data_IF_163544697535
#
_entry.id   IF_163544697535
#
_cell.length_a   1.000
_cell.length_b   1.000
_cell.length_c   1.000
_cell.angle_alpha   90.00
_cell.angle_beta   90.00
_cell.angle_gamma   90.00
#
_symmetry.space_group_name_H-M   'P 1'
#
loop_
_entity.id
_entity.type
_entity.pdbx_description
1 polymer ?
#
# COMPACT_ATOMS: atom_id res chain seq x y z
N UNK A 1 -27.31 -37.61 50.34
CA UNK A 1 -27.57 -37.57 49.03
C UNK A 1 -26.53 -35.98 49.03
N UNK A 2 -25.62 -35.92 48.19
CA UNK A 2 -24.23 -34.78 48.26
C UNK A 2 -24.44 -34.30 46.63
N UNK A 3 -24.98 -32.64 46.82
CA UNK A 3 -24.58 -32.27 45.90
C UNK A 3 -23.45 -31.84 45.09
N UNK A 4 -23.38 -32.70 43.59
CA UNK A 4 -22.28 -32.07 42.93
C UNK A 4 -22.60 -31.05 41.98
N UNK A 5 -21.87 -30.04 42.33
CA UNK A 5 -21.59 -28.48 41.69
C UNK A 5 -20.85 -28.86 40.15
N UNK A 6 -21.48 -28.46 39.49
CA UNK A 6 -21.08 -28.41 38.09
C UNK A 6 -20.19 -26.95 37.96
N UNK A 7 -19.06 -26.51 37.72
CA UNK A 7 -18.35 -25.41 37.23
C UNK A 7 -17.91 -25.45 35.95
N UNK A 8 -18.84 -24.90 34.86
CA UNK A 8 -19.02 -24.69 33.51
C UNK A 8 -17.68 -23.25 33.76
N UNK A 9 -16.98 -23.77 33.19
CA UNK A 9 -15.70 -22.79 32.80
C UNK A 9 -15.72 -22.37 31.16
N UNK A 10 -15.71 -20.69 31.28
CA UNK A 10 -16.07 -20.59 30.10
C UNK A 10 -14.81 -19.92 29.73
N UNK A 11 -14.34 -20.75 28.51
CA UNK A 11 -13.25 -19.89 27.71
C UNK A 11 -13.52 -18.91 26.99
N UNK A 12 -12.58 -17.94 27.45
CA UNK A 12 -12.41 -16.80 26.58
C UNK A 12 -11.29 -16.92 25.36
N UNK A 13 -11.68 -16.92 23.76
CA UNK A 13 -11.16 -16.88 22.91
C UNK A 13 -10.93 -15.77 22.27
N UNK A 14 -9.36 -15.01 23.22
CA UNK A 14 -9.26 -13.94 22.69
C UNK A 14 -9.08 -13.89 21.51
N UNK A 15 -9.33 -13.10 20.17
CA UNK A 15 -9.30 -13.11 18.93
C UNK A 15 -8.41 -12.20 18.48
N UNK A 16 -7.31 -12.22 18.32
CA UNK A 16 -6.39 -11.15 17.76
C UNK A 16 -6.88 -10.63 16.65
N UNK A 17 -6.79 -9.46 17.04
CA UNK A 17 -7.02 -8.63 15.13
C UNK A 17 -6.04 -8.23 14.83
N UNK A 18 -5.78 -8.74 13.37
CA UNK A 18 -4.78 -8.93 12.71
C UNK A 18 -4.90 -7.27 12.09
N UNK A 19 -4.02 -6.37 12.32
CA UNK A 19 -4.47 -5.13 11.65
C UNK A 19 -4.09 -4.91 10.46
N UNK A 20 -4.93 -4.29 9.93
CA UNK A 20 -5.34 -4.23 8.03
C UNK A 20 -4.07 -3.22 7.85
N UNK A 21 -3.74 -3.55 6.68
CA UNK A 21 -2.55 -3.28 5.84
C UNK A 21 -2.77 -1.73 5.35
N UNK A 22 -1.83 -0.12 5.96
CA UNK A 22 -2.01 0.60 5.22
C UNK A 22 -0.75 1.36 4.60
N UNK A 23 -1.94 1.94 3.90
CA UNK A 23 -0.68 3.00 3.35
C UNK A 23 -0.47 4.38 2.95
N UNK A 24 0.41 5.19 2.98
CA UNK A 24 0.29 6.69 3.20
C UNK A 24 1.46 7.19 2.57
N UNK A 25 1.25 8.50 1.71
CA UNK A 25 2.48 8.80 0.64
C UNK A 25 2.14 10.32 0.99
N UNK A 26 3.24 11.48 0.43
CA UNK A 26 2.54 12.57 0.21
C UNK A 26 3.39 12.83 -1.00
N UNK A 27 3.35 13.77 -2.11
CA UNK A 27 3.82 14.12 -3.60
C UNK A 27 4.65 14.43 -3.41
N UNK A 28 5.40 15.35 -2.44
CA UNK A 28 6.68 15.47 -2.01
C UNK A 28 7.06 16.72 -3.24
N UNK A 29 8.26 17.10 -3.43
CA UNK A 29 8.93 17.78 -4.54
C UNK A 29 8.80 16.96 -5.87
N UNK A 30 7.44 16.48 -6.35
CA UNK A 30 7.23 15.83 -7.77
C UNK A 30 7.23 16.60 -8.84
N UNK A 31 8.15 17.03 -10.11
CA UNK A 31 7.93 17.91 -11.13
C UNK A 31 6.42 17.90 -11.72
N UNK A 32 5.98 19.46 -11.83
CA UNK A 32 5.05 19.33 -12.57
C UNK A 32 5.47 18.89 -13.95
N UNK A 33 3.99 18.51 -14.40
CA UNK A 33 4.48 17.87 -15.96
C UNK A 33 3.42 19.50 -17.35
N UNK A 34 4.53 19.74 -17.56
CA UNK A 34 4.11 20.76 -18.30
C UNK A 34 4.44 20.67 -20.15
N UNK A 35 4.89 19.08 -20.40
CA UNK A 35 5.12 18.96 -22.20
C UNK A 35 3.89 18.21 -22.64
N UNK A 36 2.86 18.20 -21.64
CA UNK A 36 1.55 16.80 -21.89
C UNK A 36 2.38 15.36 -22.18
N UNK A 37 3.05 15.46 -21.69
CA UNK A 37 4.21 13.97 -21.58
C UNK A 37 4.58 13.85 -20.39
N UNK A 38 3.79 12.51 -19.77
CA UNK A 38 4.61 11.86 -17.99
C UNK A 38 5.83 11.82 -18.07
N UNK A 39 6.52 12.68 -17.21
CA UNK A 39 8.27 12.22 -16.66
C UNK A 39 8.56 11.04 -16.31
N UNK A 40 9.78 10.60 -16.03
CA UNK A 40 10.32 9.20 -15.00
C UNK A 40 10.78 9.93 -14.41
N UNK A 41 9.95 9.35 -13.07
CA UNK A 41 10.42 10.44 -11.87
C UNK A 41 10.45 8.98 -10.35
N UNK A 42 11.25 9.86 -9.97
CA UNK A 42 11.81 8.51 -8.54
C UNK A 42 10.35 8.88 -7.69
N UNK A 43 9.58 7.23 -7.35
CA UNK A 43 8.49 6.75 -6.54
C UNK A 43 8.92 7.87 -4.88
N UNK A 44 7.42 8.61 -4.83
CA UNK A 44 7.28 8.99 -3.15
C UNK A 44 7.94 8.19 -2.05
N UNK A 45 8.28 8.67 -0.89
CA UNK A 45 8.14 8.12 -0.15
C UNK A 45 6.74 7.50 0.41
N UNK A 46 6.55 6.25 0.90
CA UNK A 46 5.65 5.51 1.45
C UNK A 46 5.81 5.04 3.10
N UNK A 47 4.84 5.54 3.35
CA UNK A 47 4.40 4.53 4.93
C UNK A 47 3.65 3.65 4.86
N UNK A 48 4.06 2.27 5.30
CA UNK A 48 3.34 1.14 5.77
C UNK A 48 3.03 0.86 6.98
N UNK A 49 1.50 0.39 7.45
CA UNK A 49 1.40 -0.22 8.28
C UNK A 49 0.82 -1.47 8.09
N UNK A 50 0.77 -2.38 9.40
CA UNK A 50 -0.25 -3.56 9.44
C UNK A 50 0.25 -4.53 7.93
N UNK A 51 1.93 -4.66 7.60
CA UNK A 51 2.84 -5.04 6.84
C UNK A 51 1.99 -7.08 7.11
N UNK A 52 1.71 -7.65 6.57
CA UNK A 52 1.37 -8.96 7.20
C UNK A 52 3.19 -9.98 7.27
N UNK A 53 3.06 -10.62 8.23
CA UNK A 53 4.17 -11.33 8.71
C UNK A 53 4.49 -12.38 7.43
N UNK A 54 5.34 -12.95 7.27
CA UNK A 54 6.28 -14.09 6.01
C UNK A 54 6.08 -12.51 4.39
N UNK A 55 5.98 -11.66 4.82
CA UNK A 55 5.82 -10.86 3.51
C UNK A 55 7.50 -10.80 2.86
N UNK A 56 7.75 -11.01 1.96
CA UNK A 56 8.89 -11.09 1.09
C UNK A 56 9.03 -10.02 -0.28
N UNK A 57 8.11 -9.46 -0.21
CA UNK A 57 7.61 -8.69 -2.07
C UNK A 57 6.82 -7.48 -1.79
N UNK A 58 6.87 -6.72 -1.83
CA UNK A 58 5.61 -5.26 -1.96
C UNK A 58 5.31 -5.11 -3.16
N UNK A 59 4.82 -5.15 -3.88
CA UNK A 59 4.45 -4.52 -5.49
C UNK A 59 3.84 -2.94 -5.65
N UNK A 60 4.31 -1.92 -5.71
CA UNK A 60 3.36 -0.98 -6.14
C UNK A 60 3.09 -0.51 -7.01
N UNK A 61 1.81 0.12 -7.59
CA UNK A 61 1.48 0.25 -8.91
C UNK A 61 0.62 1.83 -8.74
N UNK A 62 0.43 2.88 -9.81
CA UNK A 62 0.12 4.04 -9.35
C UNK A 62 -1.17 3.71 -10.99
N UNK A 63 -2.00 4.21 -10.55
CA UNK A 63 -3.28 4.21 -11.18
C UNK A 63 -3.69 5.52 -10.87
N UNK A 64 -4.42 6.33 -12.36
CA UNK A 64 -4.85 7.15 -12.03
C UNK A 64 -6.37 6.50 -12.57
N UNK A 65 -7.25 7.66 -11.56
CA UNK A 65 -8.84 7.24 -11.46
C UNK A 65 -9.77 7.63 -12.56
N UNK A 66 -8.82 9.13 -13.10
CA UNK A 66 -9.55 9.88 -14.07
C UNK A 66 -9.70 8.91 -15.67
N UNK A 67 -8.21 8.43 -15.52
CA UNK A 67 -8.12 7.44 -16.95
C UNK A 67 -7.20 6.34 -16.41
N UNK A 68 -8.08 5.26 -16.12
CA UNK A 68 -7.40 4.17 -15.45
C UNK A 68 -7.01 2.90 -16.38
N UNK A 69 -6.96 3.38 -17.87
CA UNK A 69 -6.61 2.77 -18.78
C UNK A 69 -4.87 2.82 -18.97
N UNK A 70 -4.61 4.37 -18.43
CA UNK A 70 -3.01 4.78 -18.62
C UNK A 70 -1.95 4.14 -17.94
N UNK A 71 -1.14 3.12 -18.37
CA UNK A 71 0.02 2.74 -17.48
C UNK A 71 0.79 3.52 -16.87
N UNK A 72 0.85 4.20 -15.96
CA UNK A 72 1.24 4.89 -14.79
C UNK A 72 3.21 4.24 -14.65
N UNK A 73 2.98 2.26 -14.03
CA UNK A 73 3.99 1.30 -13.90
C UNK A 73 4.03 1.83 -12.25
N UNK A 74 4.76 1.43 -11.57
CA UNK A 74 5.11 1.24 -10.28
C UNK A 74 6.24 0.24 -10.07
N UNK A 75 6.43 0.07 -8.80
CA UNK A 75 7.86 -1.09 -8.40
C UNK A 75 7.86 -2.39 -7.82
N UNK A 76 8.45 -3.08 -7.81
CA UNK A 76 8.92 -4.75 -7.35
C UNK A 76 9.42 -4.16 -6.35
N UNK A 77 9.37 -4.39 -4.96
CA UNK A 77 10.66 -4.10 -3.61
C UNK A 77 10.33 -5.50 -3.25
N UNK A 78 11.67 -6.21 -3.34
CA UNK A 78 12.17 -7.45 -2.37
C UNK A 78 12.65 -6.76 -0.71
N UNK A 79 11.85 -7.12 0.40
CA UNK A 79 11.35 -7.01 1.32
C UNK A 79 11.47 -8.14 2.40
N UNK A 80 11.89 -7.81 3.84
CA UNK A 80 11.65 -8.88 5.05
C UNK A 80 11.47 -7.96 6.09
N UNK A 81 9.87 -7.57 5.90
CA UNK A 81 9.46 -6.57 6.76
C UNK A 81 7.64 -7.29 7.46
N UNK A 82 7.49 -6.84 8.53
CA UNK A 82 6.27 -7.04 8.67
C UNK A 82 6.12 -5.58 9.81
N UNK A 83 4.55 -5.29 10.47
CA UNK A 83 4.69 -4.24 10.98
C UNK A 83 4.55 -3.11 10.42
N UNK A 84 4.76 -2.01 10.41
CA UNK A 84 5.03 -1.05 10.06
C UNK A 84 6.79 -0.20 9.57
N UNK A 85 6.30 0.54 8.57
CA UNK A 85 7.95 0.63 8.09
C UNK A 85 7.57 1.62 7.05
N UNK A 86 8.83 1.95 6.77
CA UNK A 86 9.01 3.16 5.36
C UNK A 86 10.02 2.70 4.37
N UNK A 87 9.70 3.11 2.80
CA UNK A 87 9.74 2.64 1.92
C UNK A 87 10.26 4.38 1.57
N UNK A 88 11.60 4.22 1.38
CA UNK A 88 12.60 5.59 1.05
C UNK A 88 11.92 5.88 -0.50
N UNK A 89 11.80 7.41 -0.45
CA UNK A 89 11.92 7.90 -2.16
C UNK A 89 13.04 7.38 -2.77
N UNK A 90 12.84 7.45 -4.07
CA UNK A 90 13.78 6.73 -5.59
C UNK A 90 14.47 5.26 -5.39
N UNK A 91 13.91 5.00 -4.57
CA UNK A 91 13.84 2.90 -4.56
C UNK A 91 13.56 2.51 -5.81
N UNK A 92 12.52 3.08 -6.83
CA UNK A 92 12.19 2.71 -8.25
C UNK A 92 11.32 4.11 -9.03
N UNK A 93 11.58 3.26 -10.47
CA UNK A 93 11.25 4.95 -11.24
C UNK A 93 9.47 4.51 -11.50
N UNK A 94 9.09 5.30 -11.89
CA UNK A 94 7.56 5.16 -12.98
C UNK A 94 7.35 6.84 -13.48
N UNK A 95 5.96 6.32 -14.28
CA UNK A 95 5.52 7.42 -14.97
C UNK A 95 4.91 8.48 -13.97
N UNK A 96 5.23 9.60 -13.92
CA UNK A 96 4.67 10.67 -13.31
C UNK A 96 3.25 10.87 -13.73
N UNK A 97 2.00 11.60 -12.85
CA UNK A 97 1.34 12.34 -13.24
C UNK A 97 1.27 13.15 -13.99
N UNK A 98 0.71 13.51 -15.33
CA UNK A 98 0.08 14.18 -16.49
C UNK A 98 -1.09 14.67 -17.00
N UNK A 99 -2.22 14.91 -15.90
CA UNK A 99 -3.51 15.20 -16.63
C UNK A 99 -3.01 15.80 -17.73
N UNK A 100 -4.07 15.93 -19.00
CA UNK A 100 -4.55 16.54 -20.29
C UNK A 100 -5.04 17.89 -19.75
N UNK A 101 -5.68 17.53 -18.89
CA UNK A 101 -6.72 18.92 -18.01
C UNK A 101 -7.39 19.08 -17.12
N UNK A 102 -7.11 19.92 -16.29
CA UNK A 102 -7.82 19.84 -15.05
C UNK A 102 -7.14 18.85 -13.47
N UNK A 103 -7.86 18.38 -12.42
CA UNK A 103 -7.04 17.56 -11.37
C UNK A 103 -7.62 15.98 -12.02
N UNK A 104 -6.67 15.70 -12.02
CA UNK A 104 -7.05 14.08 -11.64
C UNK A 104 -6.34 13.45 -10.03
N UNK A 105 -7.23 12.56 -9.42
CA UNK A 105 -7.08 11.50 -8.58
C UNK A 105 -6.18 10.41 -8.69
N UNK A 106 -5.15 10.22 -8.05
CA UNK A 106 -4.44 9.21 -8.59
C UNK A 106 -4.10 8.34 -7.52
N UNK A 107 -4.19 6.86 -7.56
CA UNK A 107 -4.16 5.84 -6.09
C UNK A 107 -2.86 4.99 -6.42
N UNK A 108 -2.23 5.00 -5.50
CA UNK A 108 -0.96 4.42 -5.06
C UNK A 108 -1.45 2.82 -4.28
N UNK A 109 -1.36 1.98 -4.89
CA UNK A 109 -1.16 0.58 -4.04
C UNK A 109 -0.53 -0.33 -4.24
N UNK A 110 -0.35 -0.61 -2.60
CA UNK A 110 0.64 -1.40 -2.66
C UNK A 110 0.34 -3.16 -2.09
N UNK A 111 0.96 -3.99 -2.52
CA UNK A 111 0.73 -5.53 -2.63
C UNK A 111 1.43 -6.19 -1.58
N UNK A 112 1.03 -6.55 -0.53
CA UNK A 112 2.18 -7.41 0.36
C UNK A 112 2.07 -8.85 -0.58
N UNK A 113 3.00 -9.63 -0.45
CA UNK A 113 3.52 -10.97 -1.07
C UNK A 113 4.32 -11.94 -0.17
N UNK A 114 3.88 -13.52 -0.15
CA UNK A 114 4.99 -14.33 -0.53
C UNK A 114 5.07 -15.03 -1.47
N UNK A 115 6.09 -15.21 -2.38
CA UNK A 115 5.99 -15.90 -3.75
C UNK A 115 5.08 -15.12 -4.53
N UNK A 116 3.87 -16.34 -4.86
CA UNK A 116 3.32 -15.92 -5.80
C UNK A 116 1.31 -15.20 -4.81
N UNK A 117 1.84 -16.04 -3.76
CA UNK A 117 0.49 -15.38 -2.93
C UNK A 117 0.48 -14.25 -2.35
N UNK A 118 -0.61 -13.28 -2.40
CA UNK A 118 -0.93 -11.88 -2.06
C UNK A 118 -1.59 -12.04 -0.82
N UNK A 119 -0.73 -11.65 0.62
CA UNK A 119 -1.34 -11.76 1.50
C UNK A 119 -2.18 -10.52 2.25
N UNK A 120 -1.53 -8.89 1.16
CA UNK A 120 -2.63 -7.99 1.60
C UNK A 120 -2.41 -6.94 0.62
N UNK A 121 -3.22 -6.07 0.93
CA UNK A 121 -3.51 -4.64 -0.08
C UNK A 121 -3.69 -3.46 0.45
N UNK A 122 -3.04 -2.43 0.49
CA UNK A 122 -3.56 -1.53 0.93
C UNK A 122 -3.26 0.01 -0.47
N UNK A 123 -4.16 0.85 0.05
CA UNK A 123 -4.56 2.06 -0.86
C UNK A 123 -4.41 3.34 -0.63
N UNK A 124 -3.77 4.51 -1.00
CA UNK A 124 -3.61 5.68 -0.74
C UNK A 124 -4.12 6.53 -2.22
N UNK A 125 -4.98 7.65 -2.23
CA UNK A 125 -5.23 8.05 -3.23
C UNK A 125 -5.09 9.78 -2.58
N UNK A 126 -4.55 10.52 -3.77
CA UNK A 126 -4.40 11.67 -3.33
C UNK A 126 -4.63 12.53 -5.18
N UNK A 127 -4.54 13.62 -5.08
CA UNK A 127 -5.17 14.39 -5.80
C UNK A 127 -3.69 15.23 -6.37
N UNK A 128 -3.00 14.94 -7.77
CA UNK A 128 -1.74 15.56 -8.27
C UNK A 128 -1.63 17.19 -8.12
N UNK A 129 -0.78 17.88 -7.27
CA UNK A 129 -1.02 19.19 -6.67
C UNK A 129 -0.93 19.99 -8.11
#
# INVERSE_FOLDING_TARGET
MKPFFIAAGFAFVASTAVAEMTLGFQWGDIPRCTTGRPNTVANPEFVLGGVPQGTNRIVFKLKDLDVPNYNHGGGTLKVQMSGSGRIPSGVFKYKSPCPPSGRHTYEWTATAKKGNQTLATAKAARQYP
#
